data_IF_999885872885
#
_entry.id   IF_999885872885
#
_cell.length_a   1.000
_cell.length_b   1.000
_cell.length_c   1.000
_cell.angle_alpha   90.00
_cell.angle_beta   90.00
_cell.angle_gamma   90.00
#
_symmetry.space_group_name_H-M   'P 1'
#
loop_
_entity.id
_entity.type
_entity.pdbx_description
1 polymer ?
#
# COMPACT_ATOMS: atom_id res chain seq x y z
N UNK A 1 -24.49 13.31 54.99
CA UNK A 1 -25.42 14.63 53.71
C UNK A 1 -24.17 14.91 52.53
N UNK A 2 -24.38 14.74 51.54
CA UNK A 2 -23.33 15.09 50.63
C UNK A 2 -21.70 14.52 50.10
N UNK A 3 -21.28 13.46 49.10
CA UNK A 3 -20.68 13.60 48.19
C UNK A 3 -20.43 14.21 47.67
N UNK A 4 -19.21 14.40 47.46
CA UNK A 4 -18.21 14.81 46.00
C UNK A 4 -16.84 14.76 46.65
N UNK A 5 -16.37 13.49 46.07
CA UNK A 5 -15.90 12.81 44.40
C UNK A 5 -15.22 13.52 44.24
N UNK A 6 -13.66 13.45 44.00
CA UNK A 6 -12.59 13.77 43.04
C UNK A 6 -11.83 12.68 42.47
N UNK A 7 -12.42 11.39 41.70
CA UNK A 7 -11.78 10.98 41.00
C UNK A 7 -11.34 11.59 39.95
N UNK A 8 -9.68 11.44 40.10
CA UNK A 8 -9.17 12.38 39.29
C UNK A 8 -8.54 12.03 38.01
N UNK A 9 -9.76 11.86 37.17
CA UNK A 9 -9.50 10.87 35.78
C UNK A 9 -8.42 11.13 34.67
N UNK A 10 -7.06 10.80 34.81
CA UNK A 10 -6.09 11.35 33.99
C UNK A 10 -6.48 10.76 32.77
N UNK A 11 -7.20 10.95 31.96
CA UNK A 11 -7.48 11.06 30.55
C UNK A 11 -5.78 11.22 29.46
N UNK A 12 -5.09 10.20 30.25
CA UNK A 12 -3.95 10.50 29.39
C UNK A 12 -4.28 10.36 27.92
N UNK A 13 -3.72 11.40 27.13
CA UNK A 13 -3.68 11.38 25.52
C UNK A 13 -2.64 10.58 25.27
N UNK A 14 -2.95 9.66 24.22
CA UNK A 14 -2.36 8.82 23.69
C UNK A 14 -1.05 9.38 22.56
N UNK A 15 0.17 9.63 22.39
CA UNK A 15 0.19 10.14 21.83
C UNK A 15 0.09 10.09 20.10
N UNK A 16 -0.26 10.61 19.91
CA UNK A 16 -0.34 10.54 18.37
C UNK A 16 0.74 10.96 17.52
N UNK A 17 1.06 9.42 17.13
CA UNK A 17 1.85 8.83 16.43
C UNK A 17 2.16 10.09 15.38
N UNK A 18 3.14 11.08 14.72
CA UNK A 18 3.51 11.49 13.69
C UNK A 18 3.59 10.95 12.66
N UNK A 19 2.81 10.57 11.44
CA UNK A 19 2.28 10.38 10.35
C UNK A 19 3.65 10.23 9.69
N UNK A 20 4.70 9.87 9.59
CA UNK A 20 5.53 9.65 8.69
C UNK A 20 5.82 9.77 7.54
N UNK A 21 6.16 10.96 6.86
CA UNK A 21 6.09 11.25 5.53
C UNK A 21 6.79 10.37 4.57
N UNK A 22 6.29 9.14 4.48
CA UNK A 22 7.32 7.78 3.75
C UNK A 22 7.26 8.65 2.55
N UNK A 23 8.77 8.52 1.79
CA UNK A 23 9.30 9.09 0.45
C UNK A 23 8.34 8.22 -0.25
N UNK A 24 7.97 9.17 -1.54
CA UNK A 24 7.75 8.43 -3.20
C UNK A 24 8.68 7.39 -3.35
N UNK A 25 9.88 7.77 -2.79
CA UNK A 25 10.84 6.70 -3.28
C UNK A 25 11.10 5.19 -2.42
N UNK A 26 10.36 5.41 -1.72
CA UNK A 26 10.58 4.44 -0.57
C UNK A 26 9.44 3.49 -1.11
N UNK A 27 8.26 4.22 -0.83
CA UNK A 27 6.82 3.67 -1.53
C UNK A 27 7.60 2.97 -2.98
N UNK A 28 8.01 3.36 -3.69
CA UNK A 28 8.26 2.64 -5.09
C UNK A 28 9.61 1.65 -4.78
N UNK A 29 10.06 1.52 -3.81
CA UNK A 29 11.18 0.63 -3.65
C UNK A 29 10.69 -0.65 -2.65
N UNK A 30 9.00 -0.28 -1.94
CA UNK A 30 8.45 -1.42 -1.54
C UNK A 30 7.27 -2.13 -2.48
N UNK A 31 7.05 -1.41 -3.37
CA UNK A 31 6.41 -1.79 -4.28
C UNK A 31 6.67 -3.03 -5.60
N UNK A 32 6.14 -3.90 -5.38
CA UNK A 32 6.92 -5.60 -6.18
C UNK A 32 6.54 -4.68 -7.32
N UNK A 33 7.85 -5.02 -8.36
CA UNK A 33 7.39 -4.22 -9.95
C UNK A 33 7.12 -5.54 -10.86
N UNK A 34 5.98 -5.60 -11.22
CA UNK A 34 4.95 -6.46 -11.96
C UNK A 34 5.50 -6.18 -13.54
N UNK A 35 5.98 -6.96 -14.22
CA UNK A 35 6.29 -6.24 -15.55
C UNK A 35 5.40 -7.95 -16.75
N UNK A 36 4.73 -7.18 -17.31
CA UNK A 36 3.86 -7.83 -17.91
C UNK A 36 4.47 -7.93 -19.73
N UNK A 37 5.03 -9.16 -20.74
CA UNK A 37 5.63 -9.32 -21.30
C UNK A 37 4.32 -9.39 -22.54
N UNK A 38 4.51 -9.11 -23.78
CA UNK A 38 4.00 -9.60 -25.26
C UNK A 38 5.31 -9.81 -26.37
N UNK A 39 4.90 -10.41 -27.27
CA UNK A 39 5.61 -10.17 -28.31
C UNK A 39 6.12 -9.23 -28.49
N UNK A 40 5.46 -8.38 -28.52
CA UNK A 40 5.88 -6.70 -29.13
C UNK A 40 6.31 -5.16 -27.75
N UNK A 41 5.65 -5.96 -26.70
CA UNK A 41 5.61 -4.79 -25.84
C UNK A 41 5.81 -5.23 -24.29
N UNK A 42 6.31 -4.74 -23.87
CA UNK A 42 6.53 -4.48 -22.40
C UNK A 42 6.27 -3.66 -21.87
N UNK A 43 5.33 -4.33 -20.56
CA UNK A 43 4.56 -3.04 -19.68
C UNK A 43 4.88 -3.76 -18.20
N UNK A 44 5.17 -2.02 -17.73
CA UNK A 44 5.33 -2.03 -16.10
C UNK A 44 4.28 -1.79 -15.22
N UNK A 45 3.47 -2.71 -14.65
CA UNK A 45 2.74 -2.73 -13.55
C UNK A 45 2.83 -2.51 -12.25
N UNK A 46 1.76 -1.63 -11.60
CA UNK A 46 2.08 -1.26 -10.69
C UNK A 46 1.02 -2.04 -9.70
N UNK A 47 0.49 -3.00 -9.79
CA UNK A 47 -0.72 -4.09 -9.17
C UNK A 47 -1.01 -5.24 -9.70
N UNK A 48 -0.76 -6.05 -9.35
CA UNK A 48 -1.65 -7.39 -9.84
C UNK A 48 -2.80 -6.90 -10.57
N UNK A 49 -3.40 -6.53 -9.79
CA UNK A 49 -5.17 -6.37 -10.41
C UNK A 49 -4.93 -6.02 -12.11
N UNK A 50 -3.74 -5.04 -11.95
CA UNK A 50 -3.65 -4.75 -13.95
C UNK A 50 -3.57 -5.84 -14.66
N UNK A 51 -2.96 -6.84 -13.78
CA UNK A 51 -2.98 -8.20 -15.20
C UNK A 51 -4.20 -8.94 -15.59
N UNK A 52 -5.36 -8.74 -15.09
CA UNK A 52 -6.58 -9.11 -15.76
C UNK A 52 -6.92 -8.47 -16.69
N UNK A 53 -7.13 -7.53 -16.74
CA UNK A 53 -6.97 -6.53 -17.99
C UNK A 53 -5.85 -6.90 -19.02
N UNK A 54 -4.64 -7.34 -19.13
CA UNK A 54 -3.66 -7.59 -20.01
C UNK A 54 -3.84 -8.85 -20.33
N UNK A 55 -4.35 -9.65 -19.67
CA UNK A 55 -4.66 -11.06 -19.79
C UNK A 55 -5.93 -11.29 -20.76
N UNK A 56 -7.09 -10.53 -20.71
CA UNK A 56 -7.83 -10.62 -21.54
C UNK A 56 -7.79 -9.45 -22.82
N UNK A 57 -6.35 -8.56 -22.97
CA UNK A 57 -6.54 -7.94 -24.03
C UNK A 57 -5.35 -9.29 -24.81
N UNK A 58 -4.51 -9.52 -24.24
CA UNK A 58 -3.38 -10.43 -24.58
C UNK A 58 -3.53 -11.66 -23.65
N UNK A 59 -3.89 -12.96 -24.43
CA UNK A 59 -3.75 -14.26 -23.81
C UNK A 59 -2.49 -14.88 -23.40
N UNK A 60 -2.37 -14.38 -24.75
CA UNK A 60 -0.71 -15.21 -24.45
C UNK A 60 0.44 -14.23 -24.01
N UNK A 61 0.43 -13.45 -23.26
CA UNK A 61 1.01 -12.41 -22.52
C UNK A 61 2.08 -13.32 -21.61
N UNK A 62 2.78 -13.45 -20.85
CA UNK A 62 3.89 -13.69 -19.44
C UNK A 62 3.63 -12.67 -18.71
N UNK A 63 3.32 -12.96 -17.34
CA UNK A 63 4.48 -11.84 -16.41
C UNK A 63 5.15 -12.27 -15.48
N UNK A 64 6.08 -11.12 -14.91
CA UNK A 64 7.14 -11.75 -13.99
C UNK A 64 7.20 -10.87 -12.88
N UNK A 65 6.90 -11.30 -11.49
CA UNK A 65 6.96 -10.07 -10.37
C UNK A 65 8.29 -10.48 -9.93
N UNK A 66 9.26 -9.23 -9.66
CA UNK A 66 10.18 -9.02 -9.27
C UNK A 66 9.94 -7.87 -7.66
N UNK A 67 10.15 -9.06 -6.59
CA UNK A 67 10.04 -8.36 -5.15
C UNK A 67 11.41 -7.28 -5.22
#
# INVERSE_FOLDING_TARGET
MTIVSTKLLIIGTMPRKKKQRISIEEIKKRTPKIIFYTDKMKINLKSMSSLDFWFNKYPNGKYIVND
#
